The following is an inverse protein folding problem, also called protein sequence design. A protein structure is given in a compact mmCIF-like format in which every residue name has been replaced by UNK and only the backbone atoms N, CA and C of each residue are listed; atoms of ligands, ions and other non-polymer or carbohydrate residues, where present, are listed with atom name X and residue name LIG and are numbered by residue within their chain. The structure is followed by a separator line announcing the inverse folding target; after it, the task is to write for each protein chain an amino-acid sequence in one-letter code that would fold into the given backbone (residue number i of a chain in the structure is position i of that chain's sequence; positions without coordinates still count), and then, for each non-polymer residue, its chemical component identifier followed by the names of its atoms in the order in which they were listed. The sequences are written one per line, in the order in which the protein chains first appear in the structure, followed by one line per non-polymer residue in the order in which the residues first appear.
data_IF_472717476081
#
_entry.id   IF_472717476081
#
_cell.length_a   1.000
_cell.length_b   1.000
_cell.length_c   1.000
_cell.angle_alpha   90.00
_cell.angle_beta   90.00
_cell.angle_gamma   90.00
#
_symmetry.space_group_name_H-M   'P 1'
#
loop_
_entity.id
_entity.type
_entity.pdbx_description
1 polymer ?
#
# COMPACT_ATOMS: atom_id res chain seq x y z
N UNK A 1 -63.78 46.02 -68.09
CA UNK A 1 -63.71 46.43 -67.21
C UNK A 1 -64.30 45.31 -65.57
N UNK A 2 -63.85 45.46 -64.44
CA UNK A 2 -62.67 45.64 -64.44
C UNK A 2 -61.82 44.48 -63.10
N UNK A 3 -60.59 45.04 -63.27
CA UNK A 3 -59.48 44.19 -62.35
C UNK A 3 -59.39 44.30 -61.25
N UNK A 4 -59.15 43.31 -60.44
CA UNK A 4 -58.95 43.41 -58.56
C UNK A 4 -57.46 43.55 -58.47
N UNK A 5 -57.01 44.20 -57.50
CA UNK A 5 -55.55 44.53 -57.24
C UNK A 5 -55.36 44.08 -55.89
N UNK A 6 -54.30 43.25 -56.13
CA UNK A 6 -53.73 42.04 -54.79
C UNK A 6 -53.33 42.81 -53.90
N UNK A 7 -53.43 44.08 -53.40
CA UNK A 7 -52.75 44.84 -52.54
C UNK A 7 -53.59 44.85 -51.11
N UNK A 8 -54.81 44.22 -50.55
CA UNK A 8 -55.58 44.10 -49.56
C UNK A 8 -55.23 42.83 -48.58
N UNK A 9 -54.31 41.60 -48.65
CA UNK A 9 -54.14 40.78 -48.20
C UNK A 9 -52.90 40.56 -46.97
N UNK A 10 -52.02 41.23 -46.73
CA UNK A 10 -51.22 41.65 -45.48
C UNK A 10 -51.33 42.78 -44.90
N UNK A 11 -52.38 42.72 -44.26
CA UNK A 11 -52.34 43.91 -43.04
C UNK A 11 -52.94 43.17 -41.41
N UNK A 12 -53.04 42.00 -41.38
CA UNK A 12 -53.57 41.84 -40.00
C UNK A 12 -52.95 40.92 -38.99
N UNK A 13 -51.73 40.95 -39.05
CA UNK A 13 -51.15 39.93 -38.40
C UNK A 13 -49.68 40.37 -37.46
N UNK A 14 -49.96 41.66 -36.90
CA UNK A 14 -48.73 42.38 -36.22
C UNK A 14 -49.42 43.42 -35.44
N UNK A 15 -50.11 43.02 -34.25
CA UNK A 15 -50.55 44.12 -33.43
C UNK A 15 -49.21 44.45 -32.54
N UNK A 16 -49.10 45.87 -32.61
CA UNK A 16 -48.31 46.31 -31.28
C UNK A 16 -48.70 46.27 -30.17
N UNK A 17 -48.44 46.10 -28.58
CA UNK A 17 -49.05 46.75 -27.46
C UNK A 17 -47.45 46.40 -26.81
N UNK A 18 -47.58 47.34 -26.24
CA UNK A 18 -45.95 47.79 -25.19
C UNK A 18 -46.34 46.92 -23.92
N UNK A 19 -44.85 46.05 -23.58
CA UNK A 19 -44.99 46.64 -21.79
C UNK A 19 -43.37 46.22 -21.65
N UNK A 20 -42.45 47.58 -21.15
CA UNK A 20 -41.74 47.28 -20.63
C UNK A 20 -42.21 48.00 -19.29
N UNK A 21 -41.83 46.38 -18.31
CA UNK A 21 -41.50 46.38 -16.93
C UNK A 21 -40.62 45.49 -16.26
N UNK A 22 -40.96 44.22 -17.29
CA UNK A 22 -40.47 42.82 -16.54
C UNK A 22 -38.56 43.05 -16.98
N UNK A 23 -38.45 43.39 -18.26
CA UNK A 23 -36.74 43.41 -19.02
C UNK A 23 -35.78 44.40 -17.95
N UNK A 24 -36.39 45.34 -17.54
CA UNK A 24 -35.26 46.37 -16.83
C UNK A 24 -35.24 46.19 -15.00
N UNK A 25 -35.97 45.08 -14.57
CA UNK A 25 -36.10 44.64 -13.54
C UNK A 25 -35.32 43.60 -13.46
N UNK A 26 -35.03 42.65 -14.40
CA UNK A 26 -33.94 41.48 -14.72
C UNK A 26 -32.80 42.00 -14.86
N UNK A 27 -32.43 42.84 -15.19
CA UNK A 27 -31.37 43.20 -16.28
C UNK A 27 -30.56 44.81 -15.10
N UNK A 28 -31.72 45.31 -14.58
CA UNK A 28 -30.76 45.67 -12.89
C UNK A 28 -30.26 44.54 -11.99
N UNK A 29 -31.09 43.35 -11.91
CA UNK A 29 -30.87 42.17 -10.80
C UNK A 29 -29.40 41.49 -11.33
N UNK A 30 -29.43 41.43 -12.97
CA UNK A 30 -27.97 40.81 -13.39
C UNK A 30 -26.95 41.88 -13.21
N UNK A 31 -27.06 43.17 -13.07
CA UNK A 31 -26.11 44.04 -13.02
C UNK A 31 -25.60 43.87 -11.59
N UNK A 32 -26.15 43.96 -10.69
CA UNK A 32 -26.30 43.48 -8.94
C UNK A 32 -25.49 42.55 -8.72
N UNK A 33 -25.52 41.30 -9.60
CA UNK A 33 -25.23 40.29 -9.40
C UNK A 33 -23.64 40.06 -9.95
N UNK A 34 -23.54 40.56 -10.78
CA UNK A 34 -22.61 40.54 -11.76
C UNK A 34 -21.60 41.65 -11.33
N UNK A 35 -21.68 42.20 -10.27
CA UNK A 35 -20.87 43.54 -9.29
C UNK A 35 -20.63 43.00 -8.32
N UNK A 36 -21.57 41.98 -7.65
CA UNK A 36 -21.07 41.17 -6.55
C UNK A 36 -20.06 40.15 -6.93
N UNK A 37 -20.12 39.54 -8.03
CA UNK A 37 -19.13 38.47 -8.44
C UNK A 37 -17.55 39.40 -8.53
N UNK A 38 -18.29 40.00 -9.20
CA UNK A 38 -16.47 41.42 -9.34
C UNK A 38 -16.29 41.37 -7.98
N UNK A 39 -16.90 42.21 -7.08
CA UNK A 39 -16.41 42.21 -5.57
C UNK A 39 -15.68 40.58 -5.08
N UNK A 40 -16.28 39.86 -4.99
CA UNK A 40 -15.83 39.16 -4.61
C UNK A 40 -14.94 38.29 -5.14
N UNK A 41 -14.40 38.49 -6.64
CA UNK A 41 -13.00 37.95 -7.10
C UNK A 41 -12.12 38.65 -6.72
N UNK A 42 -12.49 40.29 -6.61
CA UNK A 42 -11.38 41.10 -5.70
C UNK A 42 -10.90 41.02 -4.76
N UNK A 43 -11.62 40.67 -3.94
CA UNK A 43 -11.72 40.28 -2.56
C UNK A 43 -10.56 38.75 -2.44
N UNK A 44 -11.20 37.66 -3.86
CA UNK A 44 -10.16 36.32 -3.26
C UNK A 44 -8.80 37.01 -3.97
N UNK A 45 -8.64 38.02 -4.56
CA UNK A 45 -6.76 38.28 -5.71
C UNK A 45 -6.39 39.06 -4.55
N UNK A 46 -7.23 40.22 -4.15
CA UNK A 46 -6.26 40.91 -2.99
C UNK A 46 -5.99 40.39 -1.62
N UNK A 47 -6.61 39.08 -1.53
CA UNK A 47 -5.92 38.00 -0.43
C UNK A 47 -4.38 37.28 -0.36
N UNK A 48 -3.59 38.74 -0.77
CA UNK A 48 -2.23 38.19 -0.79
C UNK A 48 -1.71 37.28 0.74
N UNK A 49 -2.16 36.57 1.34
CA UNK A 49 -1.69 35.89 2.62
C UNK A 49 -1.19 34.65 2.15
N UNK A 50 0.16 34.26 2.64
CA UNK A 50 1.09 33.19 2.49
C UNK A 50 0.40 32.54 3.18
N UNK A 51 -0.22 30.90 2.19
CA UNK A 51 -0.25 29.68 3.04
C UNK A 51 0.48 29.08 2.86
N UNK A 52 1.39 28.96 3.70
CA UNK A 52 2.44 27.76 3.64
C UNK A 52 2.05 26.26 3.23
N UNK A 53 2.61 25.35 2.97
CA UNK A 53 2.27 24.25 2.26
C UNK A 53 1.72 23.04 3.49
N UNK A 54 1.63 23.07 4.68
CA UNK A 54 1.65 22.37 5.74
C UNK A 54 0.10 21.63 5.98
N UNK A 55 -1.28 22.67 5.38
CA UNK A 55 -2.49 22.35 5.72
C UNK A 55 -3.29 21.48 4.66
N UNK A 56 -2.69 20.64 3.71
CA UNK A 56 -3.70 20.46 2.44
C UNK A 56 -3.64 18.77 2.60
N UNK A 57 -3.29 18.06 3.91
CA UNK A 57 -3.20 17.07 3.49
C UNK A 57 -4.35 16.55 5.01
N UNK A 58 -4.79 16.70 5.43
CA UNK A 58 -6.21 16.40 6.27
C UNK A 58 -7.56 16.35 5.93
N UNK A 59 -8.09 16.78 4.43
CA UNK A 59 -9.28 16.97 4.13
C UNK A 59 -9.82 16.74 2.49
N UNK A 60 -9.27 15.15 2.49
CA UNK A 60 -9.09 14.70 1.20
C UNK A 60 -9.50 12.76 1.48
N UNK A 61 -10.30 12.40 2.73
CA UNK A 61 -10.74 11.07 2.99
C UNK A 61 -11.92 11.53 3.00
N UNK A 62 -12.63 11.18 2.44
CA UNK A 62 -14.23 10.40 2.34
C UNK A 62 -14.83 11.45 1.36
N UNK A 63 -15.37 10.84 0.19
CA UNK A 63 -16.24 11.30 -1.09
C UNK A 63 -15.74 10.29 -2.18
N UNK A 64 -16.84 10.02 -2.94
CA UNK A 64 -17.40 9.37 -3.83
C UNK A 64 -16.34 9.67 -4.83
N UNK A 65 -14.69 9.02 -5.63
CA UNK A 65 -14.22 9.66 -7.17
C UNK A 65 -15.19 9.45 -8.11
N UNK A 66 -16.26 9.25 -7.75
CA UNK A 66 -17.49 8.89 -9.37
C UNK A 66 -18.00 10.62 -9.76
N UNK A 67 -18.10 11.55 -8.72
CA UNK A 67 -19.10 12.91 -9.05
C UNK A 67 -18.18 13.89 -9.79
N UNK A 68 -16.74 13.94 -9.16
CA UNK A 68 -15.86 15.03 -9.98
C UNK A 68 -15.33 14.53 -11.50
N UNK A 69 -15.34 13.34 -12.02
CA UNK A 69 -15.08 13.15 -13.39
C UNK A 69 -15.79 13.15 -14.38
N UNK A 70 -17.26 13.29 -13.82
CA UNK A 70 -18.48 13.38 -14.38
C UNK A 70 -18.52 14.89 -15.15
N UNK A 71 -18.38 15.69 -14.00
CA UNK A 71 -18.36 17.11 -13.91
C UNK A 71 -17.63 17.56 -15.07
N UNK A 72 -16.06 17.54 -14.46
CA UNK A 72 -15.01 17.52 -15.53
C UNK A 72 -14.78 17.80 -16.98
N UNK A 73 -15.40 15.81 -17.31
CA UNK A 73 -15.99 16.13 -18.44
C UNK A 73 -17.18 16.53 -18.93
N UNK A 74 -17.68 17.04 -18.50
CA UNK A 74 -19.21 18.33 -18.54
C UNK A 74 -18.84 19.33 -19.56
N UNK A 75 -17.71 20.06 -18.26
CA UNK A 75 -17.00 21.40 -18.37
C UNK A 75 -16.06 21.34 -19.79
N UNK A 76 -14.92 19.90 -20.69
CA UNK A 76 -14.68 20.31 -21.42
C UNK A 76 -15.39 20.03 -22.26
N UNK A 77 -16.69 19.12 -21.94
CA UNK A 77 -17.25 18.98 -23.84
C UNK A 77 -17.91 20.70 -24.26
N UNK A 78 -18.39 21.57 -23.21
CA UNK A 78 -18.89 23.01 -23.32
C UNK A 78 -17.34 23.51 -23.57
N UNK A 79 -16.56 23.73 -23.14
CA UNK A 79 -15.32 24.13 -23.59
C UNK A 79 -14.82 23.99 -25.15
N UNK A 80 -15.06 22.83 -25.67
CA UNK A 80 -14.76 21.97 -26.92
C UNK A 80 -15.77 22.70 -27.80
N UNK A 81 -17.07 22.91 -27.21
CA UNK A 81 -18.19 23.28 -28.16
C UNK A 81 -18.31 24.69 -28.64
N UNK A 82 -17.78 25.79 -27.55
CA UNK A 82 -17.26 26.80 -27.27
C UNK A 82 -15.97 27.41 -28.42
N UNK A 83 -15.27 26.34 -28.18
CA UNK A 83 -14.33 26.78 -29.51
C UNK A 83 -14.53 27.00 -30.65
N UNK A 84 -15.29 25.50 -30.54
CA UNK A 84 -16.46 25.23 -32.23
C UNK A 84 -16.68 26.37 -32.78
N UNK A 85 -17.45 26.69 -32.02
CA UNK A 85 -18.59 27.81 -32.09
C UNK A 85 -17.98 29.28 -32.40
N UNK A 86 -16.45 29.99 -31.65
CA UNK A 86 -16.20 30.87 -32.46
C UNK A 86 -15.27 30.59 -33.38
N UNK A 87 -14.90 29.33 -33.64
CA UNK A 87 -14.18 29.03 -34.96
C UNK A 87 -15.02 29.45 -36.23
N UNK A 88 -16.43 28.61 -36.25
CA UNK A 88 -17.42 28.97 -36.88
C UNK A 88 -17.93 30.14 -37.15
N UNK A 89 -18.32 31.12 -35.91
CA UNK A 89 -18.15 32.74 -35.78
C UNK A 89 -17.04 33.27 -36.95
N UNK A 90 -16.17 32.89 -36.33
CA UNK A 90 -14.84 33.76 -37.61
C UNK A 90 -14.75 33.54 -39.06
N UNK A 91 -14.97 32.16 -39.43
CA UNK A 91 -15.38 31.60 -41.00
C UNK A 91 -16.81 32.65 -41.07
N UNK A 92 -17.56 32.54 -40.31
CA UNK A 92 -19.02 33.60 -41.11
C UNK A 92 -18.75 34.99 -41.36
N UNK A 93 -18.29 35.36 -40.20
CA UNK A 93 -16.83 36.73 -40.59
C UNK A 93 -16.02 37.04 -41.50
N UNK A 94 -15.26 36.07 -42.22
CA UNK A 94 -14.85 36.39 -43.55
C UNK A 94 -15.24 35.85 -44.61
N UNK A 95 -16.34 35.17 -44.44
CA UNK A 95 -17.53 34.85 -45.74
C UNK A 95 -18.42 36.26 -45.79
N UNK A 96 -18.52 36.76 -44.53
CA UNK A 96 -19.35 37.67 -44.55
C UNK A 96 -18.43 39.19 -45.74
N UNK A 97 -17.49 39.20 -45.14
CA UNK A 97 -16.16 40.39 -45.68
C UNK A 97 -16.28 39.67 -47.24
N UNK A 98 -16.00 38.77 -47.57
CA UNK A 98 -15.71 38.26 -48.51
C UNK A 98 -16.79 38.29 -49.49
N UNK A 99 -18.40 38.52 -49.66
CA UNK A 99 -19.57 38.83 -49.95
C UNK A 99 -19.51 40.03 -49.93
N UNK A 100 -19.12 40.67 -49.16
CA UNK A 100 -18.88 42.58 -48.88
C UNK A 100 -18.08 43.05 -50.69
N UNK A 101 -17.10 42.21 -50.55
CA UNK A 101 -16.10 42.19 -51.60
C UNK A 101 -16.93 42.35 -52.86
N UNK A 102 -16.54 41.11 -53.05
CA UNK A 102 -17.32 40.62 -54.16
C UNK A 102 -18.81 41.60 -54.62
N UNK A 103 -19.80 42.01 -53.91
CA UNK A 103 -20.76 42.51 -54.11
C UNK A 103 -20.02 44.21 -54.64
N UNK A 104 -19.47 44.23 -53.95
CA UNK A 104 -18.56 45.93 -54.13
C UNK A 104 -18.13 45.99 -55.61
N UNK A 105 -17.47 44.64 -55.92
CA UNK A 105 -16.84 44.26 -57.47
C UNK A 105 -17.96 44.32 -58.59
N UNK A 106 -19.16 43.80 -58.17
CA UNK A 106 -19.86 43.92 -59.14
C UNK A 106 -21.00 44.64 -59.01
N UNK A 107 -20.73 45.79 -58.00
CA UNK A 107 -21.21 46.89 -58.49
C UNK A 107 -20.73 47.96 -59.01
N UNK A 108 -19.18 48.01 -58.93
CA UNK A 108 -18.48 48.65 -60.41
C UNK A 108 -18.18 48.34 -61.78
N UNK A 109 -18.00 46.81 -61.43
CA UNK A 109 -18.34 46.28 -62.86
C UNK A 109 -19.95 47.03 -63.56
N UNK A 110 -20.90 46.92 -63.01
CA UNK A 110 -22.16 47.28 -63.37
C UNK A 110 -21.91 48.34 -63.92
N UNK A 111 -21.60 49.74 -63.38
CA UNK A 111 -21.33 50.88 -63.35
C UNK A 111 -20.42 51.37 -65.23
N UNK A 112 -19.04 50.48 -64.53
CA UNK A 112 -18.20 50.43 -65.79
C UNK A 112 -19.14 49.66 -67.12
N UNK A 113 -19.88 49.22 -66.79
CA UNK A 113 -20.61 48.86 -68.23
C UNK A 113 -21.77 49.74 -68.71
N UNK A 114 -22.57 50.11 -67.78
CA UNK A 114 -23.35 51.33 -67.98
C UNK A 114 -23.04 52.22 -68.88
N UNK A 115 -21.64 52.87 -68.24
CA UNK A 115 -20.73 53.76 -69.38
C UNK A 115 -20.34 53.24 -70.45
N UNK A 116 -20.04 52.15 -70.64
CA UNK A 116 -19.46 51.66 -72.15
C UNK A 116 -20.67 52.01 -72.77
N UNK A 117 -21.95 51.07 -72.26
CA UNK A 117 -22.80 51.45 -73.17
C UNK A 117 -24.01 52.78 -73.65
N UNK A 118 -23.89 53.72 -72.60
CA UNK A 118 -23.45 54.79 -72.89
C UNK A 118 -22.81 55.94 -74.29
N UNK A 119 -21.86 55.35 -74.10
CA UNK A 119 -20.96 55.96 -74.60
C UNK A 119 -21.03 55.16 -76.34
N UNK A 120 -21.49 53.94 -76.42
CA UNK A 120 -21.44 52.91 -77.46
C UNK A 120 -22.90 53.60 -78.26
N UNK A 121 -24.02 53.86 -77.44
CA UNK A 121 -25.02 54.72 -77.60
C UNK A 121 -24.67 55.88 -78.37
N UNK A 122 -24.04 56.53 -78.14
CA UNK A 122 -22.97 57.94 -78.55
C UNK A 122 -22.26 57.89 -79.38
N UNK A 123 -22.16 57.06 -80.84
CA UNK A 123 -21.55 56.19 -81.09
C UNK A 123 -21.67 55.93 -82.66
N UNK A 124 -22.71 55.29 -82.27
CA UNK A 124 -23.20 54.41 -84.21
C UNK A 124 -24.09 54.95 -85.17
N UNK A 125 -24.13 56.50 -85.36
CA UNK A 125 -24.40 56.57 -86.69
C UNK A 125 -23.71 56.37 -87.93
N UNK A 126 -22.39 56.17 -87.94
CA UNK A 126 -21.31 56.07 -89.01
C UNK A 126 -20.70 55.23 -89.80
N UNK A 127 -21.01 53.75 -89.65
CA UNK A 127 -20.10 52.56 -90.05
C UNK A 127 -21.02 52.00 -90.41
N UNK A 128 -21.97 51.82 -91.56
CA UNK A 128 -22.65 50.90 -92.48
C UNK A 128 -22.21 51.26 -94.02
N UNK A 129 -21.62 51.66 -94.68
CA UNK A 129 -21.64 51.45 -95.98
C UNK A 129 -20.51 51.05 -96.81
N UNK A 130 -20.27 50.14 -97.86
CA UNK A 130 -19.22 49.80 -98.50
C UNK A 130 -18.20 48.47 -98.54
N UNK A 131 -18.01 47.87 -98.77
CA UNK A 131 -18.98 47.11 -100.45
C UNK A 131 -18.66 45.75 -100.64
N UNK A 132 -19.06 45.15 -101.37
CA UNK A 132 -18.77 43.23 -101.70
C UNK A 132 -18.30 43.65 -102.84
N UNK A 133 -17.07 43.30 -104.04
CA UNK A 133 -17.28 42.86 -105.50
C UNK A 133 -16.30 42.03 -105.82
N UNK A 134 -16.88 41.00 -106.18
CA UNK A 134 -16.65 39.97 -106.93
C UNK A 134 -16.06 40.05 -108.33
N UNK A 135 -15.41 39.24 -108.45
CA UNK A 135 -14.87 38.58 -109.84
C UNK A 135 -13.24 37.62 -110.11
N UNK A 136 -13.01 36.51 -109.99
CA UNK A 136 -12.24 35.99 -110.73
C UNK A 136 -12.47 34.35 -110.49
N UNK A 137 -12.88 33.74 -111.78
CA UNK A 137 -13.27 32.44 -111.10
C UNK A 137 -12.36 31.02 -110.96
N UNK A 138 -11.44 31.41 -111.84
CA UNK A 138 -10.34 30.29 -111.97
C UNK A 138 -9.07 29.92 -111.18
N UNK A 139 -8.52 31.30 -110.83
CA UNK A 139 -7.70 31.42 -110.14
C UNK A 139 -8.18 31.65 -108.48
N UNK A 140 -8.79 31.74 -108.42
CA UNK A 140 -9.68 31.81 -107.07
C UNK A 140 -10.04 30.13 -106.47
N UNK A 141 -10.76 29.77 -107.46
CA UNK A 141 -11.27 28.12 -107.45
C UNK A 141 -9.52 27.35 -107.15
N UNK A 142 -8.69 27.52 -107.98
CA UNK A 142 -7.31 26.93 -107.42
C UNK A 142 -7.07 27.34 -106.25
N UNK A 143 -7.43 28.63 -105.50
CA UNK A 143 -6.68 28.64 -104.25
C UNK A 143 -7.88 28.39 -102.85
N UNK A 144 -9.03 28.26 -103.55
CA UNK A 144 -10.18 27.28 -102.22
C UNK A 144 -9.84 25.80 -102.45
N UNK A 145 -9.26 25.19 -103.84
CA UNK A 145 -9.07 23.69 -103.30
C UNK A 145 -8.01 23.58 -103.18
N UNK A 146 -6.45 24.25 -103.01
CA UNK A 146 -5.59 24.22 -101.95
C UNK A 146 -5.89 24.58 -100.31
N UNK A 147 -6.51 25.48 -100.49
CA UNK A 147 -6.98 25.92 -98.90
C UNK A 147 -8.31 24.29 -98.72
N UNK A 148 -8.93 23.60 -99.30
CA UNK A 148 -9.41 22.72 -98.40
C UNK A 148 -8.83 22.21 -98.86
N UNK A 149 -7.45 21.29 -99.32
CA UNK A 149 -6.61 20.21 -99.03
C UNK A 149 -5.85 20.48 -98.21
N UNK A 150 -5.19 21.76 -97.44
CA UNK A 150 -4.16 21.83 -96.38
C UNK A 150 -5.35 21.73 -94.84
N UNK A 151 -6.89 22.59 -95.08
CA UNK A 151 -7.73 22.09 -93.89
C UNK A 151 -7.61 20.91 -93.94
N UNK A 152 -8.16 19.57 -94.74
CA UNK A 152 -8.38 18.47 -94.99
C UNK A 152 -6.83 17.47 -93.70
N UNK A 153 -5.75 18.15 -94.18
CA UNK A 153 -4.82 17.81 -93.69
C UNK A 153 -4.24 18.19 -92.58
N UNK A 154 -4.58 19.70 -92.10
CA UNK A 154 -5.04 19.68 -90.56
C UNK A 154 -5.96 19.29 -89.46
N UNK A 155 -7.15 19.05 -90.31
CA UNK A 155 -8.12 18.12 -89.34
C UNK A 155 -7.67 16.81 -89.33
N UNK A 156 -6.70 16.32 -90.02
CA UNK A 156 -6.52 14.74 -90.18
C UNK A 156 -5.38 15.17 -88.88
N UNK A 157 -4.63 15.58 -88.79
CA UNK A 157 -3.71 15.88 -87.98
C UNK A 157 -4.34 16.23 -86.52
N UNK A 158 -5.53 16.72 -86.37
CA UNK A 158 -6.32 16.81 -85.24
C UNK A 158 -6.60 15.88 -84.57
N UNK A 159 -7.35 15.30 -85.69
CA UNK A 159 -7.97 14.08 -84.92
C UNK A 159 -7.04 13.13 -85.17
N UNK A 160 -5.65 12.82 -84.92
CA UNK A 160 -4.50 11.89 -84.85
C UNK A 160 -4.29 12.65 -83.36
N UNK A 161 -4.11 13.84 -83.21
CA UNK A 161 -3.74 14.58 -81.66
C UNK A 161 -5.12 13.88 -80.79
N UNK A 162 -6.03 14.15 -80.82
CA UNK A 162 -7.41 13.62 -80.47
C UNK A 162 -7.32 12.30 -80.36
N UNK A 163 -6.66 11.59 -80.99
CA UNK A 163 -6.71 10.14 -80.46
C UNK A 163 -5.61 9.81 -79.42
N UNK A 164 -4.75 10.27 -80.05
CA UNK A 164 -3.14 10.44 -79.04
C UNK A 164 -3.78 10.77 -77.42
N UNK A 165 -4.31 12.06 -77.14
CA UNK A 165 -4.61 12.83 -75.71
C UNK A 165 -5.42 11.74 -75.53
N UNK A 166 -6.47 11.21 -76.13
CA UNK A 166 -7.64 10.01 -75.89
C UNK A 166 -6.76 8.93 -75.17
N UNK A 167 -5.95 8.07 -75.57
CA UNK A 167 -5.30 7.11 -74.87
C UNK A 167 -4.39 7.52 -73.80
N UNK A 168 -3.82 8.88 -73.96
CA UNK A 168 -2.96 9.56 -72.72
C UNK A 168 -4.00 9.34 -71.13
N UNK A 169 -5.42 9.67 -71.97
CA UNK A 169 -6.17 10.23 -70.52
C UNK A 169 -6.55 9.19 -69.94
N UNK A 170 -6.89 7.89 -70.68
CA UNK A 170 -8.04 6.73 -70.38
C UNK A 170 -6.11 5.61 -69.82
N UNK A 171 -4.89 6.00 -70.02
CA UNK A 171 -3.92 5.95 -68.86
C UNK A 171 -3.63 6.34 -67.90
N UNK A 172 -3.75 7.41 -67.89
CA UNK A 172 -3.81 8.37 -66.66
C UNK A 172 -5.29 8.04 -65.58
N UNK A 173 -6.24 7.95 -66.23
CA UNK A 173 -7.29 7.39 -65.44
C UNK A 173 -6.98 5.62 -64.80
N UNK A 174 -7.22 4.68 -65.85
CA UNK A 174 -6.39 3.60 -65.27
C UNK A 174 -5.61 3.44 -63.85
N UNK A 175 -4.32 4.43 -64.15
CA UNK A 175 -3.69 4.46 -62.94
C UNK A 175 -3.88 5.60 -61.81
N UNK A 176 -4.81 5.89 -61.85
CA UNK A 176 -5.13 6.46 -60.77
C UNK A 176 -6.19 5.66 -60.23
N UNK A 177 -6.98 4.66 -60.64
CA UNK A 177 -8.07 3.98 -60.41
C UNK A 177 -7.09 2.99 -59.44
N UNK A 178 -6.14 2.26 -60.04
CA UNK A 178 -5.04 1.24 -59.21
C UNK A 178 -4.85 1.96 -58.10
N UNK A 179 -4.00 3.28 -57.87
CA UNK A 179 -3.56 4.32 -57.29
C UNK A 179 -4.71 4.25 -55.85
N UNK A 180 -5.42 4.65 -56.38
CA UNK A 180 -7.11 4.69 -55.56
C UNK A 180 -7.70 3.38 -54.83
N UNK A 181 -7.24 1.81 -55.50
CA UNK A 181 -7.54 1.12 -54.86
C UNK A 181 -5.98 0.62 -53.72
N UNK A 182 -5.16 0.77 -54.19
CA UNK A 182 -3.96 0.30 -53.58
C UNK A 182 -4.00 1.27 -51.94
N UNK A 183 -4.43 2.72 -52.13
CA UNK A 183 -5.01 3.26 -50.72
C UNK A 183 -5.82 2.78 -49.77
N UNK A 184 -7.25 2.45 -50.71
CA UNK A 184 -8.24 1.64 -49.73
C UNK A 184 -7.67 0.07 -49.58
N UNK A 185 -6.69 -0.70 -50.21
CA UNK A 185 -6.38 -2.01 -49.47
C UNK A 185 -4.99 -1.40 -48.15
N UNK A 186 -4.41 -0.52 -48.46
CA UNK A 186 -3.57 0.06 -47.43
C UNK A 186 -4.34 0.29 -45.85
N UNK A 187 -5.68 1.47 -46.29
CA UNK A 187 -6.64 1.29 -45.32
C UNK A 187 -7.12 0.18 -44.90
N UNK A 188 -7.71 -0.78 -45.44
CA UNK A 188 -8.21 -2.22 -44.80
C UNK A 188 -7.04 -2.72 -43.83
N UNK A 189 -6.04 -2.46 -44.18
CA UNK A 189 -4.39 -3.24 -44.43
C UNK A 189 -3.89 -2.83 -42.52
N UNK A 190 -3.94 -1.48 -42.46
CA UNK A 190 -3.93 -0.49 -41.32
C UNK A 190 -5.02 -0.17 -40.38
N UNK A 191 -6.37 -0.45 -40.57
CA UNK A 191 -7.43 -0.88 -39.95
C UNK A 191 -7.32 -2.31 -39.18
N UNK A 192 -6.82 -3.72 -39.88
CA UNK A 192 -6.97 -4.90 -39.33
C UNK A 192 -5.72 -4.81 -38.63
N UNK A 193 -4.71 -4.11 -38.71
CA UNK A 193 -3.66 -4.37 -37.95
C UNK A 193 -3.86 -3.05 -36.52
N UNK A 194 -4.14 -2.39 -36.72
CA UNK A 194 -5.27 -1.52 -35.36
C UNK A 194 -5.78 -2.31 -34.70
N UNK A 195 -7.05 -2.99 -34.93
CA UNK A 195 -7.94 -3.91 -34.56
C UNK A 195 -6.88 -5.38 -33.66
N UNK A 196 -5.88 -5.60 -34.38
CA UNK A 196 -5.11 -6.66 -33.79
C UNK A 196 -4.13 -6.15 -32.88
N UNK A 197 -3.72 -4.89 -32.58
CA UNK A 197 -3.03 -4.15 -31.53
C UNK A 197 -3.62 -4.15 -30.48
N UNK A 198 -5.17 -3.75 -30.41
CA UNK A 198 -5.95 -3.68 -29.73
C UNK A 198 -5.95 -4.75 -28.84
N UNK A 199 -6.70 -6.25 -29.49
CA UNK A 199 -6.71 -7.72 -29.21
C UNK A 199 -5.84 -7.91 -28.71
N UNK A 200 -4.23 -7.44 -28.82
CA UNK A 200 -3.02 -8.28 -27.89
C UNK A 200 -2.65 -7.19 -26.85
N UNK A 201 -3.04 -6.36 -26.78
CA UNK A 201 -3.15 -5.32 -25.68
C UNK A 201 -3.76 -5.72 -24.43
N UNK A 202 -5.25 -5.88 -25.00
CA UNK A 202 -6.23 -6.11 -23.65
C UNK A 202 -5.87 -7.83 -23.23
N UNK A 203 -5.26 -8.58 -24.34
CA UNK A 203 -5.11 -9.64 -23.82
C UNK A 203 -3.79 -9.44 -22.67
N UNK A 204 -2.72 -8.74 -22.98
CA UNK A 204 -1.58 -8.45 -22.13
C UNK A 204 -2.02 -7.98 -20.79
N UNK A 205 -3.27 -6.67 -20.90
CA UNK A 205 -4.28 -6.59 -19.87
C UNK A 205 -4.32 -7.66 -18.72
N UNK A 206 -5.11 -8.51 -19.58
CA UNK A 206 -6.18 -9.77 -18.87
C UNK A 206 -5.03 -10.50 -18.37
N UNK A 207 -3.54 -11.40 -18.90
CA UNK A 207 -2.80 -11.08 -18.37
C UNK A 207 -2.00 -10.84 -16.91
N UNK A 208 -1.78 -9.54 -17.03
CA UNK A 208 -1.43 -8.88 -16.05
C UNK A 208 -1.96 -8.81 -14.56
N UNK A 209 -3.48 -8.53 -15.23
CA UNK A 209 -4.77 -9.03 -13.86
C UNK A 209 -5.07 -10.39 -13.68
N UNK A 210 -4.37 -11.44 -14.43
CA UNK A 210 -4.35 -12.54 -13.91
C UNK A 210 -2.92 -12.92 -12.72
N UNK A 211 -2.15 -12.16 -13.28
CA UNK A 211 -0.76 -12.30 -12.49
C UNK A 211 -0.66 -11.37 -10.85
N UNK A 212 -1.83 -10.09 -11.21
CA UNK A 212 -1.87 -10.09 -9.77
C UNK A 212 -3.04 -10.53 -9.11
N UNK A 213 -3.75 -10.82 -9.10
CA UNK A 213 -4.89 -11.58 -8.65
C UNK A 213 -4.18 -12.88 -8.15
N UNK A 214 -3.22 -14.12 -8.87
CA UNK A 214 -2.45 -14.98 -8.52
C UNK A 214 -1.13 -14.43 -7.59
N UNK A 215 -0.97 -13.46 -7.27
CA UNK A 215 -0.03 -12.81 -5.97
C UNK A 215 -0.74 -12.40 -4.83
N UNK A 216 -1.54 -11.62 -5.11
CA UNK A 216 -2.51 -11.14 -4.02
C UNK A 216 -3.17 -12.53 -3.42
N UNK A 217 -3.44 -13.86 -4.07
CA UNK A 217 -3.68 -15.09 -3.39
C UNK A 217 -2.66 -15.56 -2.74
N UNK A 218 -1.44 -15.38 -3.21
CA UNK A 218 -0.60 -15.81 -3.03
C UNK A 218 0.57 -14.98 -1.78
N UNK A 219 -0.23 -13.75 -1.65
CA UNK A 219 0.70 -13.41 -0.06
C UNK A 219 -0.44 -13.46 1.09
N UNK A 220 -1.88 -13.80 0.55
CA UNK A 220 -2.76 -14.31 1.59
C UNK A 220 -1.80 -15.60 2.03
N UNK A 221 -2.02 -16.48 1.08
CA UNK A 221 -1.65 -18.13 1.71
C UNK A 221 -0.35 -17.82 2.37
N UNK A 222 0.62 -16.88 2.37
CA UNK A 222 2.10 -16.50 3.00
C UNK A 222 1.68 -15.98 4.34
N UNK A 223 0.83 -15.26 4.73
CA UNK A 223 0.34 -14.80 6.04
C UNK A 223 -0.29 -15.72 6.82
N UNK A 224 -0.92 -16.75 6.02
CA UNK A 224 -1.75 -18.07 6.83
C UNK A 224 -0.62 -18.66 7.47
N UNK A 225 0.32 -18.89 6.48
CA UNK A 225 1.61 -19.95 6.80
C UNK A 225 2.17 -19.13 8.17
N UNK A 226 2.57 -17.92 7.71
CA UNK A 226 3.32 -17.12 9.05
C UNK A 226 2.39 -16.99 10.27
N UNK A 227 1.33 -16.96 10.33
CA UNK A 227 0.35 -17.39 11.70
C UNK A 227 0.16 -18.57 12.54
N UNK A 228 -0.05 -19.86 11.04
CA UNK A 228 0.12 -21.29 12.03
C UNK A 228 1.38 -21.48 12.05
N UNK A 229 2.67 -20.85 11.29
CA UNK A 229 3.87 -20.89 12.06
C UNK A 229 4.28 -19.98 13.82
N UNK A 230 3.87 -19.39 13.75
CA UNK A 230 3.71 -18.59 15.47
C UNK A 230 2.80 -19.11 16.11
N UNK A 231 1.60 -20.08 15.96
CA UNK A 231 0.71 -20.86 16.61
C UNK A 231 1.98 -22.27 16.79
N UNK A 232 2.26 -22.38 16.06
CA UNK A 232 3.33 -23.66 16.10
C UNK A 232 3.91 -23.45 17.32
N UNK A 233 4.90 -22.10 16.99
CA UNK A 233 6.08 -22.19 17.95
C UNK A 233 6.06 -21.69 19.11
N UNK A 234 4.60 -21.08 19.35
CA UNK A 234 3.84 -20.88 20.32
C UNK A 234 3.77 -22.57 21.46
N UNK A 235 3.24 -23.11 20.50
CA UNK A 235 2.82 -24.78 21.38
C UNK A 235 4.20 -25.25 20.99
N UNK A 236 5.66 -25.22 20.91
CA UNK A 236 6.62 -25.43 21.14
C UNK A 236 6.72 -24.93 22.19
N UNK A 237 6.73 -23.48 22.83
CA UNK A 237 7.13 -23.27 23.75
C UNK A 237 6.37 -23.40 25.14
N UNK A 238 5.37 -23.73 24.80
CA UNK A 238 4.52 -24.39 26.30
C UNK A 238 4.75 -25.84 26.31
N UNK A 239 4.92 -26.63 25.32
CA UNK A 239 5.48 -28.00 25.69
C UNK A 239 6.85 -27.80 26.07
N UNK A 240 7.57 -27.31 25.95
CA UNK A 240 9.11 -27.18 26.36
C UNK A 240 8.80 -26.82 28.08
N UNK A 241 8.17 -25.78 28.61
CA UNK A 241 7.46 -25.41 29.90
C UNK A 241 7.04 -26.58 30.75
N UNK A 242 6.38 -26.83 29.93
CA UNK A 242 5.94 -28.21 30.43
C UNK A 242 7.10 -29.72 30.62
N UNK A 243 7.77 -29.71 29.94
CA UNK A 243 8.77 -30.54 29.88
C UNK A 243 9.60 -30.33 30.91
N UNK A 244 10.14 -28.83 31.13
CA UNK A 244 10.87 -28.21 32.25
C UNK A 244 10.31 -28.42 34.00
N UNK A 245 8.98 -28.33 34.03
CA UNK A 245 8.03 -28.43 35.28
C UNK A 245 7.92 -30.20 35.59
N UNK A 246 7.78 -30.89 34.67
CA UNK A 246 7.83 -32.37 34.82
C UNK A 246 8.99 -32.67 35.35
N UNK A 247 9.99 -32.33 35.00
CA UNK A 247 11.53 -32.54 35.22
C UNK A 247 11.71 -32.36 36.48
N UNK A 248 11.53 -30.99 37.30
CA UNK A 248 12.02 -30.59 37.96
C UNK A 248 10.40 -30.96 39.42
N UNK A 249 9.40 -31.30 38.95
CA UNK A 249 8.66 -32.15 40.07
C UNK A 249 9.40 -33.78 40.27
N UNK A 250 9.99 -34.32 39.00
CA UNK A 250 10.67 -35.77 39.08
C UNK A 250 11.78 -35.22 40.02
N UNK A 251 12.58 -34.54 40.03
CA UNK A 251 13.76 -34.21 41.27
C UNK A 251 12.72 -34.18 41.80
N UNK A 252 12.03 -33.40 42.80
CA UNK A 252 10.96 -33.12 43.76
C UNK A 252 10.27 -34.19 44.39
N UNK A 253 10.15 -35.27 43.40
CA UNK A 253 9.57 -36.69 43.98
C UNK A 253 10.72 -37.66 44.64
N UNK A 254 12.01 -37.47 44.06
CA UNK A 254 13.03 -38.47 44.09
C UNK A 254 13.90 -37.89 45.78
N UNK A 255 13.39 -36.48 45.73
CA UNK A 255 13.83 -35.76 47.10
C UNK A 255 12.35 -36.36 48.55
N UNK A 256 11.82 -36.18 47.93
CA UNK A 256 10.80 -36.72 49.06
C UNK A 256 11.11 -37.93 49.02
N UNK A 257 11.37 -39.01 48.55
CA UNK A 257 10.93 -40.62 48.56
C UNK A 257 12.53 -40.59 49.54
N UNK A 258 13.74 -40.10 49.16
CA UNK A 258 14.73 -40.21 49.69
C UNK A 258 14.50 -39.47 51.60
N UNK A 259 13.68 -39.03 51.77
CA UNK A 259 13.80 -37.85 53.25
C UNK A 259 12.71 -38.96 53.68
N UNK A 260 11.76 -39.94 53.05
CA UNK A 260 10.44 -40.50 53.54
C UNK A 260 11.47 -42.01 54.04
N UNK A 261 12.70 -42.44 53.27
CA UNK A 261 13.01 -43.24 53.68
C UNK A 261 14.31 -42.98 54.91
N UNK A 262 14.76 -41.71 55.07
CA UNK A 262 15.65 -41.56 56.11
C UNK A 262 14.37 -41.23 57.22
N UNK A 263 13.37 -40.69 57.70
CA UNK A 263 12.71 -40.65 58.19
C UNK A 263 11.78 -42.08 58.79
N UNK A 264 11.80 -43.25 58.00
CA UNK A 264 11.08 -44.32 58.21
C UNK A 264 12.86 -44.85 59.01
N UNK A 265 14.34 -44.82 58.70
CA UNK A 265 15.34 -45.09 59.15
C UNK A 265 15.62 -44.70 60.78
N UNK A 266 15.18 -43.06 61.10
CA UNK A 266 15.76 -42.70 61.85
C UNK A 266 14.15 -43.32 62.86
N UNK A 267 12.98 -43.74 62.67
CA UNK A 267 12.26 -44.41 63.33
C UNK A 267 12.41 -45.65 63.71
N UNK A 268 13.05 -46.76 63.00
CA UNK A 268 13.13 -48.21 63.16
C UNK A 268 14.57 -47.79 64.75
N UNK A 269 15.83 -46.89 63.78
CA UNK A 269 16.99 -46.88 65.23
C UNK A 269 15.84 -46.47 65.96
N UNK A 270 15.03 -45.59 66.23
CA UNK A 270 14.43 -45.29 67.44
C UNK A 270 13.84 -45.67 68.47
N UNK A 271 12.73 -47.07 68.11
CA UNK A 271 12.06 -48.27 68.37
C UNK A 271 13.19 -48.94 68.73
N UNK A 272 14.45 -49.55 67.69
CA UNK A 272 15.67 -50.24 68.47
C UNK A 272 16.31 -49.91 69.89
N UNK A 273 16.45 -48.51 70.27
CA UNK A 273 16.94 -47.62 71.02
C UNK A 273 15.84 -47.91 72.54
N UNK A 274 14.75 -48.20 72.20
CA UNK A 274 14.07 -47.83 73.54
C UNK A 274 13.47 -49.24 73.59
N UNK A 275 13.65 -50.46 72.81
CA UNK A 275 13.93 -51.92 73.04
C UNK A 275 15.21 -51.87 74.16
N UNK A 276 16.18 -51.78 73.16
CA UNK A 276 17.89 -51.59 74.34
C UNK A 276 17.29 -51.29 75.82
N UNK A 277 16.97 -49.76 75.59
CA UNK A 277 16.67 -49.11 76.78
C UNK A 277 15.66 -50.38 77.88
N UNK A 278 14.58 -50.70 77.38
CA UNK A 278 14.26 -51.29 78.29
C UNK A 278 14.78 -52.65 78.63
N UNK A 279 15.46 -53.56 77.91
CA UNK A 279 16.49 -54.39 78.18
C UNK A 279 17.06 -54.48 79.45
N UNK A 280 17.85 -53.18 78.83
CA UNK A 280 19.07 -52.73 79.84
C UNK A 280 18.28 -52.51 81.27
N UNK A 281 17.29 -52.00 81.17
CA UNK A 281 15.86 -51.69 82.42
C UNK A 281 16.12 -52.91 83.09
N UNK A 282 15.40 -53.73 82.64
CA UNK A 282 15.23 -55.36 82.74
C UNK A 282 17.07 -56.15 83.44
N UNK A 283 17.66 -55.98 83.07
CA UNK A 283 18.88 -56.51 83.63
C UNK A 283 19.35 -55.13 84.53
N UNK A 284 18.91 -54.31 84.58
CA UNK A 284 19.40 -53.33 86.24
C UNK A 284 18.79 -54.36 87.25
N UNK A 285 17.33 -54.61 86.99
CA UNK A 285 15.99 -54.91 88.26
C UNK A 285 17.30 -55.91 88.14
N UNK A 286 17.37 -56.97 87.48
CA UNK A 286 17.67 -58.73 87.90
C UNK A 286 18.95 -57.95 89.13
N UNK A 287 20.06 -57.30 88.38
CA UNK A 287 20.97 -57.09 89.23
C UNK A 287 20.67 -56.34 90.76
N UNK A 288 19.82 -55.31 90.78
CA UNK A 288 19.08 -55.11 91.93
C UNK A 288 18.75 -55.91 93.02
N UNK A 289 17.79 -56.91 92.63
CA UNK A 289 16.97 -58.05 93.08
C UNK A 289 18.28 -58.89 93.72
N UNK A 290 19.74 -59.50 92.52
CA UNK A 290 20.22 -60.36 93.47
C UNK A 290 21.35 -59.25 94.56
N UNK A 291 21.12 -58.24 94.59
CA UNK A 291 22.31 -57.69 95.14
C UNK A 291 21.35 -57.74 96.67
N UNK A 292 19.92 -57.55 96.71
CA UNK A 292 19.53 -57.25 97.66
C UNK A 292 19.40 -59.13 98.24
N UNK A 293 19.53 -59.87 97.49
CA UNK A 293 19.08 -61.35 97.97
C UNK A 293 20.83 -61.85 98.83
N UNK A 294 22.42 -61.14 97.93
CA UNK A 294 23.28 -60.95 98.41
C UNK A 294 23.31 -60.26 99.84
N UNK A 295 22.92 -59.19 100.13
CA UNK A 295 22.45 -57.98 101.54
C UNK A 295 21.96 -59.13 102.32
N UNK A 296 21.00 -60.15 101.86
CA UNK A 296 20.28 -60.50 102.94
C UNK A 296 21.36 -61.88 103.38
N UNK A 297 21.81 -62.26 102.38
CA UNK A 297 22.85 -63.97 102.79
C UNK A 297 23.69 -62.91 103.48
N UNK A 298 24.42 -61.94 103.56
CA UNK A 298 25.39 -61.15 103.97
C UNK A 298 25.08 -60.72 105.77
N UNK A 299 23.82 -60.56 106.03
CA UNK A 299 23.06 -60.29 106.98
C UNK A 299 22.74 -61.17 107.36
N UNK A 300 22.68 -62.05 107.05
CA UNK A 300 22.10 -63.84 107.53
C UNK A 300 23.76 -64.59 108.35
N UNK A 301 24.42 -64.11 107.57
CA UNK A 301 26.32 -64.88 107.86
C UNK A 301 26.77 -64.05 108.83
N UNK A 302 26.44 -62.22 109.09
CA UNK A 302 26.91 -61.80 109.89
C UNK A 302 26.58 -61.69 111.56
N UNK A 303 24.39 -62.24 111.19
CA UNK A 303 23.74 -62.85 112.24
C UNK A 303 24.33 -64.12 112.81
N UNK A 304 24.53 -65.05 111.88
CA UNK A 304 25.32 -66.32 112.38
C UNK A 304 26.87 -65.97 112.99
N UNK A 305 27.71 -65.27 112.75
CA UNK A 305 28.59 -64.83 113.42
C UNK A 305 28.75 -64.16 114.85
N UNK A 306 27.26 -63.72 115.08
CA UNK A 306 26.57 -62.86 116.61
C UNK A 306 26.49 -63.86 117.09
N UNK A 307 26.05 -64.86 116.63
CA UNK A 307 25.62 -66.49 117.41
C UNK A 307 26.54 -67.15 117.64
N UNK A 308 28.03 -67.18 117.08
CA UNK A 308 28.96 -67.59 117.93
C UNK A 308 29.73 -66.64 118.10
N UNK A 309 28.93 -66.17 119.51
CA UNK A 309 29.71 -65.58 120.63
C UNK A 309 30.35 -65.96 121.83
N UNK A 310 31.78 -66.18 121.52
CA UNK A 310 33.11 -66.13 122.82
C UNK A 310 34.34 -65.83 122.22
N UNK A 311 34.35 -64.21 122.16
CA UNK A 311 35.60 -63.60 122.46
C UNK A 311 37.07 -64.09 121.63
N UNK A 312 37.80 -63.13 121.00
CA UNK A 312 39.29 -62.82 121.49
C UNK A 312 38.81 -61.01 121.34
N UNK A 313 39.33 -60.04 122.43
CA UNK A 313 39.82 -59.41 122.26
C UNK A 313 41.56 -59.15 122.56
N UNK A 314 41.69 -57.97 122.06
CA UNK A 314 43.12 -57.33 121.76
C UNK A 314 43.62 -57.82 120.49
N UNK A 315 44.90 -56.93 120.18
CA UNK A 315 45.03 -55.78 120.29
C UNK A 315 46.11 -54.82 119.19
N UNK A 316 45.67 -53.59 119.10
CA UNK A 316 46.86 -52.71 118.34
C UNK A 316 47.32 -52.93 117.31
N UNK A 317 47.79 -52.17 116.26
CA UNK A 317 48.67 -50.56 116.16
C UNK A 317 48.27 -50.20 114.63
N UNK A 318 49.07 -49.02 114.71
CA UNK A 318 48.62 -48.33 113.24
C UNK A 318 49.51 -48.27 112.01
N UNK A 319 49.75 -47.95 111.35
CA UNK A 319 50.83 -47.75 109.95
C UNK A 319 50.13 -47.83 108.13
N UNK A 320 49.74 -46.41 108.28
CA UNK A 320 49.96 -45.65 106.79
C UNK A 320 50.42 -46.63 105.97
N UNK A 321 49.84 -46.71 104.53
CA UNK A 321 50.75 -46.47 102.84
C UNK A 321 49.95 -46.40 101.97
N UNK A 322 49.16 -44.95 101.99
CA UNK A 322 48.78 -44.26 100.53
C UNK A 322 50.39 -44.42 100.17
N UNK A 323 50.72 -44.01 98.35
CA UNK A 323 49.59 -43.63 97.39
C UNK A 323 49.27 -44.09 95.67
N UNK A 324 48.79 -43.91 95.16
CA UNK A 324 49.13 -43.51 93.84
C UNK A 324 49.07 -44.37 93.14
N UNK A 325 47.65 -44.81 91.84
CA UNK A 325 48.27 -44.53 90.37
C UNK A 325 47.00 -44.00 89.52
N UNK A 326 47.40 -42.32 88.87
CA UNK A 326 47.08 -41.67 88.26
C UNK A 326 47.22 -42.83 86.61
N UNK A 327 45.86 -43.08 86.14
CA UNK A 327 46.69 -42.94 84.60
C UNK A 327 45.53 -41.57 83.89
N UNK A 328 46.88 -40.37 83.71
CA UNK A 328 46.38 -39.70 82.73
C UNK A 328 46.37 -40.03 81.72
N UNK A 329 44.74 -40.15 81.40
CA UNK A 329 44.85 -40.04 79.45
C UNK A 329 44.39 -38.67 79.41
N UNK A 330 45.47 -38.31 78.69
CA UNK A 330 45.47 -36.72 77.98
C UNK A 330 43.99 -36.50 77.29
N UNK A 331 43.18 -35.55 77.40
CA UNK A 331 42.82 -34.82 76.00
C UNK A 331 43.07 -35.05 74.55
N UNK A 332 41.86 -35.24 73.71
CA UNK A 332 42.09 -33.82 73.16
C UNK A 332 40.65 -33.24 72.88
N UNK A 333 40.65 -32.16 72.83
CA UNK A 333 40.19 -31.23 71.80
C UNK A 333 38.71 -30.99 71.84
N UNK A 334 37.29 -30.55 72.11
CA UNK A 334 36.72 -29.84 71.03
C UNK A 334 37.60 -29.37 70.20
N UNK A 335 36.73 -29.72 68.67
CA UNK A 335 37.35 -29.02 67.87
C UNK A 335 36.69 -28.02 67.62
N UNK A 336 36.63 -26.72 68.08
CA UNK A 336 35.90 -25.62 68.02
C UNK A 336 36.80 -24.38 67.01
N UNK A 337 38.02 -25.36 66.68
CA UNK A 337 39.33 -23.75 66.42
C UNK A 337 40.53 -24.79 65.35
N UNK A 338 39.97 -25.65 64.17
CA UNK A 338 41.06 -26.00 63.41
C UNK A 338 41.00 -26.33 62.18
N UNK A 339 39.86 -26.22 61.51
CA UNK A 339 38.90 -26.04 60.23
C UNK A 339 38.42 -24.95 60.20
N UNK A 340 39.58 -23.39 59.43
CA UNK A 340 38.46 -22.40 59.98
C UNK A 340 39.30 -21.94 59.37
N UNK A 341 40.42 -21.34 58.08
CA UNK A 341 41.10 -20.76 57.08
C UNK A 341 40.73 -21.38 55.46
N UNK A 342 39.63 -21.62 55.44
CA UNK A 342 38.94 -21.71 54.16
C UNK A 342 38.41 -20.35 53.73
N UNK A 343 39.04 -19.78 53.13
CA UNK A 343 38.71 -18.19 52.72
C UNK A 343 37.75 -18.41 51.39
N UNK A 344 36.71 -17.89 51.15
CA UNK A 344 35.92 -18.08 50.12
C UNK A 344 36.60 -16.74 49.33
N UNK A 345 36.34 -16.82 48.01
CA UNK A 345 36.60 -15.12 47.27
C UNK A 345 34.99 -15.07 46.43
N UNK A 346 34.75 -13.43 46.16
CA UNK A 346 34.14 -12.76 45.54
C UNK A 346 34.11 -13.38 44.29
N UNK A 347 33.28 -14.04 43.38
CA UNK A 347 33.38 -14.56 41.72
C UNK A 347 33.11 -13.16 40.95
N UNK A 348 33.38 -11.72 41.43
CA UNK A 348 33.50 -10.83 40.92
C UNK A 348 34.19 -9.65 40.70
N UNK A 349 35.10 -9.82 42.07
CA UNK A 349 36.26 -9.09 42.25
C UNK A 349 37.46 -9.58 43.38
N UNK A 350 37.47 -11.24 43.39
CA UNK A 350 38.28 -11.92 44.02
C UNK A 350 38.71 -11.43 45.71
N UNK A 351 38.04 -10.55 46.36
CA UNK A 351 37.86 -10.44 47.59
C UNK A 351 37.85 -11.86 48.28
N UNK A 352 38.97 -11.80 48.98
CA UNK A 352 38.94 -13.25 50.04
C UNK A 352 38.50 -13.04 51.69
N UNK A 353 37.41 -13.45 51.94
CA UNK A 353 36.48 -13.69 53.05
C UNK A 353 36.49 -14.89 53.53
N UNK A 354 36.97 -14.90 55.11
CA UNK A 354 36.89 -16.21 56.00
C UNK A 354 35.16 -16.96 55.80
N UNK A 355 35.34 -18.10 55.97
CA UNK A 355 34.48 -18.96 55.06
C UNK A 355 33.24 -18.97 56.71
N UNK A 356 33.22 -18.05 58.07
CA UNK A 356 33.03 -18.28 58.94
C UNK A 356 32.16 -16.41 58.71
N UNK A 357 32.14 -16.05 57.94
CA UNK A 357 31.54 -14.85 57.78
C UNK A 357 31.19 -14.74 56.50
N UNK A 358 30.22 -15.99 56.47
CA UNK A 358 29.59 -16.10 54.28
C UNK A 358 28.49 -15.16 54.75
N UNK A 359 28.06 -14.49 55.05
CA UNK A 359 26.89 -13.09 55.56
C UNK A 359 27.45 -12.17 54.92
N UNK A 360 29.01 -11.55 55.34
CA UNK A 360 29.36 -10.75 54.44
C UNK A 360 29.65 -10.33 53.38
N UNK A 361 30.29 -11.62 53.31
CA UNK A 361 30.27 -12.31 51.15
C UNK A 361 29.27 -11.97 51.06
N UNK A 362 27.53 -12.17 51.18
CA UNK A 362 26.85 -12.02 50.27
C UNK A 362 26.39 -10.80 50.39
N UNK A 363 26.31 -10.14 51.38
CA UNK A 363 26.72 -8.85 51.33
C UNK A 363 27.15 -8.27 50.05
N UNK A 364 28.50 -8.32 50.41
CA UNK A 364 29.74 -7.78 49.56
C UNK A 364 28.67 -8.32 47.85
N UNK A 365 28.76 -9.62 47.92
CA UNK A 365 28.11 -10.05 45.76
C UNK A 365 26.58 -9.04 46.18
N UNK A 366 26.01 -8.99 46.70
CA UNK A 366 24.69 -7.99 46.11
C UNK A 366 25.10 -6.48 45.53
N UNK A 367 26.23 -6.16 45.92
CA UNK A 367 26.41 -4.44 45.61
C UNK A 367 27.91 -4.96 44.54
N UNK A 368 28.69 -6.07 44.66
CA UNK A 368 29.71 -6.03 43.72
C UNK A 368 29.46 -6.31 42.13
N UNK A 369 29.27 -5.38 41.39
CA UNK A 369 29.13 -5.19 39.98
C UNK A 369 29.90 -5.69 39.42
N UNK A 370 30.16 -6.35 38.45
CA UNK A 370 31.85 -7.09 37.43
C UNK A 370 32.73 -5.85 37.09
#
# INVERSE_FOLDING_TARGET
MSSRSPKDLIKSKWGSRPSSSKSDTALEKFKGEVAAFKTSLDEITSGKGKVTEKEKCKLLESGPANCFNSSMSSIHEKEMQLKDALEKNQQWLVYDQQRETYVKGLLAKIFELEKRTEIAATSLPQQMKKTESEGYPQEEKQKYDHLLESAKKDLEVEQQTVTQLRLELDEFRRKYEETQKEVEDLHQLLSAQRKADIQHLEEDRHKTEKIQKLREESNVFKGKLEEERKKSEELVSQVRILYESLLKHQEEQTRVALLEQQMQACTLDFENEKLDRQNMQHQLYVILKELRKARSQITQLESLKQLHGFAFAEQSSPLQREPENRVKVTSPKSPTSALNESLVECPNCSVQYPANEHRDLLIHVEYCTK
#
